data_IF_434479346719
#
_entry.id   IF_434479346719
#
_cell.length_a   1.000
_cell.length_b   1.000
_cell.length_c   1.000
_cell.angle_alpha   90.00
_cell.angle_beta   90.00
_cell.angle_gamma   90.00
#
_symmetry.space_group_name_H-M   'P 1'
#
loop_
_entity.id
_entity.type
_entity.pdbx_description
1 polymer ?
#
# COMPACT_ATOMS: atom_id res chain seq x y z
N UNK A 1 4.39 19.45 16.56
CA UNK A 1 3.49 18.66 15.85
C UNK A 1 4.40 18.00 14.98
N UNK A 2 5.17 16.50 14.90
CA UNK A 2 5.85 15.92 14.86
C UNK A 2 5.61 14.88 14.93
N UNK A 3 4.33 14.27 13.95
CA UNK A 3 3.44 13.37 13.43
C UNK A 3 3.86 12.75 12.27
N UNK A 4 4.92 12.69 11.71
CA UNK A 4 5.75 11.75 10.81
C UNK A 4 7.12 10.94 11.06
N UNK A 5 6.63 10.62 12.19
CA UNK A 5 8.04 9.37 12.49
C UNK A 5 7.60 8.22 11.89
N UNK A 6 8.54 8.10 11.04
CA UNK A 6 8.90 6.56 10.42
C UNK A 6 7.89 5.48 10.88
N UNK A 7 6.76 5.30 10.37
CA UNK A 7 6.14 3.67 10.16
C UNK A 7 7.63 3.01 10.07
N UNK A 8 8.39 2.18 11.03
CA UNK A 8 9.23 1.24 10.43
C UNK A 8 8.25 -0.01 10.29
N UNK A 9 7.46 -0.09 9.46
CA UNK A 9 6.57 -1.28 8.74
C UNK A 9 7.22 -1.73 7.77
N UNK A 10 7.88 -2.60 8.13
CA UNK A 10 9.18 -3.10 6.40
C UNK A 10 8.00 -3.39 5.74
N UNK A 11 8.55 -3.55 4.88
CA UNK A 11 7.77 -3.67 3.16
C UNK A 11 7.20 -5.21 3.63
N UNK A 12 7.97 -6.42 4.22
CA UNK A 12 8.10 -7.68 4.21
C UNK A 12 6.87 -7.54 5.65
N UNK A 13 6.80 -7.00 6.74
CA UNK A 13 5.52 -6.80 7.48
C UNK A 13 3.86 -6.69 6.87
N UNK A 14 3.68 -5.47 6.09
CA UNK A 14 3.28 -5.38 4.86
C UNK A 14 2.40 -6.76 4.02
N UNK A 15 3.78 -7.36 3.53
CA UNK A 15 3.07 -8.36 2.61
C UNK A 15 2.84 -9.31 3.02
N UNK A 16 3.09 -9.89 4.77
CA UNK A 16 2.57 -10.34 5.53
C UNK A 16 1.06 -10.48 5.60
N UNK A 17 0.67 -9.00 6.17
CA UNK A 17 -0.09 -8.91 7.07
C UNK A 17 -1.28 -8.91 5.74
N UNK A 18 -1.21 -8.98 4.36
CA UNK A 18 -1.85 -8.65 3.64
C UNK A 18 -1.66 -9.74 2.51
N UNK A 19 -1.43 -11.07 2.81
CA UNK A 19 -1.15 -12.63 2.84
C UNK A 19 -0.40 -12.43 1.48
N UNK A 20 0.49 -11.75 0.97
CA UNK A 20 1.22 -11.70 0.07
C UNK A 20 2.94 -11.80 -0.25
N UNK A 21 3.65 -12.71 -1.11
CA UNK A 21 5.20 -12.84 -0.86
C UNK A 21 5.55 -11.36 -0.82
N UNK A 22 6.90 -11.62 -0.34
CA UNK A 22 7.59 -10.13 -0.46
C UNK A 22 7.70 -9.72 -2.34
N UNK A 23 8.05 -10.87 -2.71
CA UNK A 23 8.56 -11.20 -4.49
C UNK A 23 6.96 -10.35 -4.88
N UNK A 24 5.93 -11.23 -4.58
CA UNK A 24 4.72 -10.77 -5.00
C UNK A 24 4.22 -8.76 -5.00
N UNK A 25 4.73 -8.37 -3.79
CA UNK A 25 4.71 -7.36 -3.39
C UNK A 25 5.78 -6.05 -4.60
N UNK A 26 6.89 -6.68 -4.49
CA UNK A 26 8.14 -6.15 -5.16
C UNK A 26 7.31 -5.72 -6.42
N UNK A 27 6.55 -7.03 -7.18
CA UNK A 27 5.78 -7.02 -8.95
C UNK A 27 5.06 -5.90 -8.52
N UNK A 28 3.98 -5.54 -7.41
CA UNK A 28 2.92 -5.18 -8.13
C UNK A 28 3.09 -3.41 -7.89
N UNK A 29 4.53 -3.08 -7.10
CA UNK A 29 4.98 -1.58 -6.76
C UNK A 29 5.69 -1.56 -8.15
N UNK A 30 6.06 -2.33 -8.83
CA UNK A 30 6.69 -1.86 -9.97
C UNK A 30 6.10 -2.13 -11.37
N UNK A 31 4.69 -2.29 -11.26
CA UNK A 31 3.39 -1.97 -12.12
C UNK A 31 3.51 -3.61 -12.83
N UNK A 32 4.14 -4.63 -12.34
CA UNK A 32 4.08 -5.97 -12.83
C UNK A 32 2.56 -6.57 -13.32
N UNK A 33 1.65 -5.72 -11.73
CA UNK A 33 0.84 -6.58 -11.91
C UNK A 33 -0.13 -5.64 -10.61
N UNK A 34 -1.38 -5.57 -10.49
CA UNK A 34 -2.20 -4.49 -9.68
C UNK A 34 -2.31 -5.04 -8.41
N UNK A 35 -2.56 -4.17 -7.36
CA UNK A 35 -2.95 -4.52 -6.13
C UNK A 35 -4.13 -4.94 -6.00
N UNK A 36 -5.09 -6.12 -5.63
CA UNK A 36 -6.84 -6.33 -5.57
C UNK A 36 -7.13 -5.14 -4.63
N UNK A 37 -8.51 -4.71 -4.16
CA UNK A 37 -8.60 -4.47 -3.02
C UNK A 37 -8.76 -4.54 -1.78
N UNK A 38 -8.70 -5.88 -1.43
CA UNK A 38 -8.66 -6.88 -0.42
C UNK A 38 -7.09 -6.78 0.08
N UNK A 39 -5.76 -6.50 -0.58
CA UNK A 39 -4.74 -5.96 -0.59
C UNK A 39 -4.77 -4.42 -0.10
N UNK A 40 -5.07 -3.31 -1.09
CA UNK A 40 -5.20 -2.18 -0.99
C UNK A 40 -6.15 -1.77 0.48
N UNK A 41 -7.07 -2.35 0.99
CA UNK A 41 -8.05 -2.02 2.08
C UNK A 41 -7.19 -2.39 3.17
N UNK A 42 -6.41 -3.35 3.03
CA UNK A 42 -4.82 -4.21 4.35
C UNK A 42 -3.90 -3.30 4.47
N UNK A 43 -3.35 -2.80 3.19
CA UNK A 43 -2.47 -1.22 3.27
C UNK A 43 -2.50 -0.52 3.91
N UNK A 44 -3.88 -0.19 3.19
CA UNK A 44 -4.58 1.44 4.17
C UNK A 44 -4.94 1.29 5.52
N UNK A 45 -5.27 0.27 5.67
CA UNK A 45 -5.28 -0.20 7.54
C UNK A 45 -3.82 -0.31 8.28
N UNK A 46 -3.43 -0.94 7.47
CA UNK A 46 -1.50 -1.12 8.16
C UNK A 46 -1.32 0.44 8.29
N UNK A 47 -1.03 1.10 7.41
CA UNK A 47 -0.44 2.68 6.84
C UNK A 47 -1.25 3.69 7.31
N UNK A 48 -2.39 3.26 8.60
CA UNK A 48 -3.60 4.24 8.65
C UNK A 48 -3.96 5.48 7.55
N UNK A 49 -3.92 5.32 6.04
CA UNK A 49 -4.11 5.83 5.09
C UNK A 49 -5.62 6.30 5.37
N UNK A 50 -5.70 7.29 4.99
CA UNK A 50 -7.37 8.14 4.57
C UNK A 50 -7.68 7.77 3.40
N UNK A 51 -9.08 7.76 2.89
CA UNK A 51 -8.96 7.70 1.63
C UNK A 51 -8.79 8.59 0.25
N UNK A 52 -8.41 9.75 0.91
CA UNK A 52 -8.08 10.44 -0.36
C UNK A 52 -6.44 10.12 -0.37
N UNK A 53 -5.34 9.53 0.58
CA UNK A 53 -4.67 8.88 0.46
C UNK A 53 -4.31 7.57 -0.16
N UNK A 54 -5.00 7.13 0.18
CA UNK A 54 -5.43 5.53 -0.73
C UNK A 54 -5.83 6.27 -2.46
N UNK A 55 -6.39 7.01 -2.49
CA UNK A 55 -6.46 7.85 -4.22
C UNK A 55 -5.28 7.60 -4.47
N UNK A 56 -4.64 8.94 -3.82
CA UNK A 56 -3.63 9.33 -4.70
C UNK A 56 -2.26 7.99 -5.09
N UNK A 57 -2.28 6.99 -3.91
CA UNK A 57 -1.76 6.45 -4.04
C UNK A 57 -1.98 4.98 -5.16
N UNK A 58 -2.60 4.49 -5.19
CA UNK A 58 -3.62 3.58 -5.37
C UNK A 58 -3.83 3.61 -6.80
N UNK A 59 -4.23 4.85 -6.87
CA UNK A 59 -5.23 5.27 -8.10
C UNK A 59 -4.62 6.21 -8.76
N UNK A 60 -4.11 6.44 -9.51
CA UNK A 60 -3.63 7.64 -10.27
C UNK A 60 -4.61 8.47 -11.08
N UNK A 61 -5.45 8.96 -10.59
CA UNK A 61 -6.29 10.00 -11.13
C UNK A 61 -5.67 10.81 -11.92
N UNK A 62 -5.44 10.84 -13.03
CA UNK A 62 -5.93 11.03 -14.54
C UNK A 62 -6.72 10.83 -15.06
N UNK A 63 -7.82 11.55 -14.63
CA UNK A 63 -9.44 11.85 -14.78
C UNK A 63 -9.06 12.69 -16.27
N UNK A 64 -8.93 12.17 -17.64
CA UNK A 64 -9.14 12.96 -18.96
C UNK A 64 -10.14 12.52 -19.31
#
# INVERSE_FOLDING_TARGET
MAEVALQKTSVEAIAKQIGISKAAFYRKMNGQSDFYRKEILGICACLHLDKQKMGEIFFDVKVS
#
